data_IF_833385705907
#
_entry.id   IF_833385705907
#
_cell.length_a   1.000
_cell.length_b   1.000
_cell.length_c   1.000
_cell.angle_alpha   90.00
_cell.angle_beta   90.00
_cell.angle_gamma   90.00
#
_symmetry.space_group_name_H-M   'P 1'
#
loop_
_entity.id
_entity.type
_entity.pdbx_description
1 polymer ?
#
# COMPACT_ATOMS: atom_id res chain seq x y z
N UNK A 1 8.18 -0.26 -2.14
CA UNK A 1 7.98 -1.32 -1.60
C UNK A 1 6.24 -1.94 -1.03
N UNK A 2 6.05 -3.17 -2.08
CA UNK A 2 4.79 -3.48 -1.91
C UNK A 2 4.43 -4.10 -0.61
N UNK A 3 2.77 -3.80 -0.03
CA UNK A 3 2.40 -3.59 1.03
C UNK A 3 2.10 -5.54 1.44
N UNK A 4 2.67 -6.02 2.26
CA UNK A 4 2.15 -7.35 2.38
C UNK A 4 1.11 -8.24 2.96
N UNK A 5 -0.32 -7.09 2.74
CA UNK A 5 -1.38 -6.98 3.06
C UNK A 5 -2.36 -7.71 1.82
N UNK A 6 -1.67 -6.69 0.57
CA UNK A 6 -2.33 -6.87 -0.73
C UNK A 6 -1.88 -8.06 -1.58
N UNK A 7 -0.08 -8.44 -1.03
CA UNK A 7 -0.02 -9.69 -1.49
C UNK A 7 -0.40 -11.43 -1.07
N UNK A 8 -0.88 -11.22 -0.02
CA UNK A 8 -1.58 -12.00 0.90
C UNK A 8 -2.97 -12.27 0.55
N UNK A 9 -4.03 -10.69 -0.20
CA UNK A 9 -5.30 -11.08 -0.12
C UNK A 9 -5.37 -11.05 -1.51
N UNK A 10 -4.22 -11.10 -2.76
CA UNK A 10 -4.56 -11.71 -3.93
C UNK A 10 -4.06 -12.95 -3.99
N UNK A 11 -3.22 -13.52 -3.44
CA UNK A 11 -3.23 -15.44 -3.19
C UNK A 11 -4.13 -15.51 -2.23
N UNK A 12 -5.10 -15.07 -1.66
CA UNK A 12 -6.12 -16.05 -1.15
C UNK A 12 -7.23 -15.89 -2.17
N UNK A 13 -7.47 -14.86 -2.73
CA UNK A 13 -8.23 -14.81 -4.22
C UNK A 13 -7.75 -15.81 -4.82
N UNK A 14 -6.58 -15.94 -5.41
CA UNK A 14 -6.00 -17.04 -6.36
C UNK A 14 -6.28 -18.42 -6.21
N UNK A 15 -6.34 -18.52 -4.30
CA UNK A 15 -6.74 -20.42 -3.91
C UNK A 15 -8.13 -20.17 -4.36
N UNK A 16 -8.99 -18.89 -3.39
CA UNK A 16 -10.19 -19.31 -3.83
C UNK A 16 -10.78 -19.87 -5.43
N UNK A 17 -10.03 -19.22 -6.71
CA UNK A 17 -10.41 -19.43 -7.84
C UNK A 17 -10.14 -20.94 -8.36
N UNK A 18 -9.06 -20.89 -7.81
CA UNK A 18 -8.47 -22.87 -7.45
C UNK A 18 -9.73 -23.72 -7.11
N UNK A 19 -10.06 -23.70 -6.12
CA UNK A 19 -11.16 -23.94 -5.14
C UNK A 19 -12.22 -23.93 -6.19
N UNK A 20 -12.95 -23.41 -6.37
CA UNK A 20 -13.94 -23.30 -7.18
C UNK A 20 -13.69 -23.87 -8.74
N UNK A 21 -12.58 -24.04 -9.57
CA UNK A 21 -12.24 -24.79 -10.60
C UNK A 21 -12.19 -26.65 -10.47
N UNK A 22 -11.38 -26.36 -9.25
CA UNK A 22 -11.89 -28.12 -8.98
C UNK A 22 -13.03 -28.64 -8.45
N UNK A 23 -14.07 -27.71 -7.83
CA UNK A 23 -15.81 -27.71 -7.51
C UNK A 23 -16.39 -28.22 -8.61
N UNK A 24 -15.79 -27.28 -9.83
CA UNK A 24 -16.50 -27.27 -11.16
C UNK A 24 -15.82 -29.08 -11.66
N UNK A 25 -14.85 -29.11 -11.51
CA UNK A 25 -14.40 -30.18 -12.32
C UNK A 25 -14.96 -31.45 -11.59
N UNK A 26 -14.90 -31.45 -10.32
CA UNK A 26 -16.32 -32.47 -9.96
C UNK A 26 -17.39 -32.74 -10.31
N UNK A 27 -18.00 -31.80 -10.75
CA UNK A 27 -19.15 -31.64 -11.02
C UNK A 27 -19.23 -32.50 -12.25
N UNK A 28 -18.71 -31.75 -13.61
CA UNK A 28 -17.99 -32.57 -14.57
C UNK A 28 -18.09 -33.76 -14.33
N UNK A 29 -17.08 -34.12 -14.13
CA UNK A 29 -17.03 -35.38 -14.12
C UNK A 29 -18.09 -36.03 -13.47
N UNK A 30 -18.41 -35.92 -12.31
CA UNK A 30 -20.13 -36.75 -11.86
C UNK A 30 -21.04 -36.55 -12.92
N UNK A 31 -21.57 -35.40 -13.56
CA UNK A 31 -22.05 -35.36 -14.73
C UNK A 31 -21.84 -36.38 -15.79
N UNK A 32 -20.89 -36.68 -16.37
CA UNK A 32 -20.61 -37.24 -17.13
C UNK A 32 -20.76 -38.99 -16.84
N UNK A 33 -20.34 -39.01 -15.76
CA UNK A 33 -19.97 -40.38 -15.24
C UNK A 33 -21.92 -40.47 -15.18
N UNK A 34 -22.41 -39.97 -14.54
CA UNK A 34 -24.46 -40.18 -14.27
C UNK A 34 -24.93 -40.20 -16.08
N UNK A 35 -24.33 -39.73 -17.21
CA UNK A 35 -25.14 -39.44 -18.62
C UNK A 35 -24.40 -41.23 -18.92
N UNK A 36 -23.16 -41.55 -18.66
CA UNK A 36 -23.04 -43.24 -19.63
C UNK A 36 -23.56 -44.30 -18.68
N UNK A 37 -24.03 -43.79 -17.05
CA UNK A 37 -24.75 -44.49 -16.19
C UNK A 37 -26.11 -44.56 -16.62
N UNK A 38 -27.16 -43.76 -17.14
CA UNK A 38 -27.94 -43.83 -18.09
C UNK A 38 -28.20 -44.57 -19.08
N UNK A 39 -27.13 -44.06 -20.05
CA UNK A 39 -26.71 -44.97 -21.08
C UNK A 39 -26.88 -46.57 -20.82
N UNK A 40 -26.05 -46.60 -20.15
CA UNK A 40 -26.10 -47.91 -19.69
C UNK A 40 -27.28 -48.63 -19.75
N UNK A 41 -28.30 -47.89 -18.51
CA UNK A 41 -29.55 -48.79 -18.14
C UNK A 41 -29.94 -48.28 -19.15
N UNK A 42 -30.07 -47.83 -20.75
CA UNK A 42 -30.89 -48.03 -21.67
C UNK A 42 -30.46 -49.26 -22.37
N UNK A 43 -29.36 -49.83 -22.98
CA UNK A 43 -28.41 -50.39 -22.88
C UNK A 43 -29.19 -52.20 -22.78
N UNK A 44 -29.07 -51.73 -21.18
CA UNK A 44 -29.41 -53.16 -20.22
C UNK A 44 -31.45 -53.16 -20.66
N UNK A 45 -31.80 -52.44 -20.79
CA UNK A 45 -33.59 -52.54 -21.33
C UNK A 45 -33.19 -53.39 -22.58
N UNK A 46 -32.63 -52.71 -23.30
CA UNK A 46 -32.82 -53.33 -24.91
C UNK A 46 -32.18 -54.53 -24.75
N UNK A 47 -31.24 -54.75 -24.14
CA UNK A 47 -30.72 -56.90 -23.97
C UNK A 47 -31.79 -57.26 -23.14
N UNK A 48 -32.65 -56.87 -22.10
CA UNK A 48 -33.83 -57.35 -21.90
C UNK A 48 -34.95 -57.48 -23.22
N UNK A 49 -35.23 -56.85 -23.29
CA UNK A 49 -36.56 -56.84 -24.67
C UNK A 49 -35.64 -58.03 -25.96
N UNK A 50 -34.42 -58.25 -26.15
CA UNK A 50 -34.00 -59.22 -27.16
C UNK A 50 -34.07 -60.03 -26.49
N UNK A 51 -33.45 -60.22 -25.25
CA UNK A 51 -34.14 -61.68 -24.49
C UNK A 51 -35.10 -62.65 -24.41
N UNK A 52 -36.11 -61.81 -24.61
CA UNK A 52 -37.38 -61.79 -24.26
C UNK A 52 -38.07 -62.43 -25.69
N UNK A 53 -37.19 -61.71 -26.87
CA UNK A 53 -37.95 -61.59 -28.20
C UNK A 53 -36.94 -63.23 -28.58
N UNK A 54 -36.34 -63.60 -28.17
CA UNK A 54 -34.95 -64.90 -28.55
C UNK A 54 -36.00 -65.88 -27.80
N UNK A 55 -36.83 -65.97 -27.00
CA UNK A 55 -37.37 -66.72 -26.00
C UNK A 55 -38.72 -66.85 -26.65
N UNK A 56 -39.17 -65.75 -27.21
CA UNK A 56 -40.68 -65.88 -28.41
C UNK A 56 -40.20 -67.00 -29.30
N UNK A 57 -39.27 -66.69 -29.69
CA UNK A 57 -38.60 -67.08 -31.16
C UNK A 57 -38.40 -68.55 -30.98
N UNK A 58 -37.98 -68.85 -29.84
CA UNK A 58 -37.44 -70.17 -29.70
C UNK A 58 -38.49 -71.07 -29.21
N UNK A 59 -39.48 -70.55 -28.49
CA UNK A 59 -41.35 -70.93 -28.42
C UNK A 59 -41.89 -71.17 -30.02
N UNK A 60 -41.67 -70.19 -30.66
CA UNK A 60 -42.26 -70.37 -31.82
C UNK A 60 -41.79 -71.24 -33.22
N UNK A 61 -40.36 -72.38 -33.08
CA UNK A 61 -39.58 -72.96 -33.72
C UNK A 61 -38.83 -71.78 -34.53
N UNK A 62 -38.50 -70.69 -34.29
CA UNK A 62 -38.12 -69.88 -35.48
C UNK A 62 -36.54 -69.48 -34.95
N UNK A 63 -35.78 -70.65 -34.87
CA UNK A 63 -34.45 -70.67 -34.77
C UNK A 63 -33.64 -69.59 -34.86
N UNK A 64 -33.46 -69.28 -36.27
CA UNK A 64 -33.32 -68.19 -36.88
C UNK A 64 -33.09 -66.82 -36.19
N UNK A 65 -34.64 -66.33 -36.08
CA UNK A 65 -34.63 -65.04 -35.39
C UNK A 65 -34.35 -65.09 -33.94
N UNK A 66 -34.27 -66.67 -33.00
CA UNK A 66 -33.41 -66.41 -31.72
C UNK A 66 -32.22 -66.58 -32.04
N UNK A 67 -31.41 -67.10 -32.93
CA UNK A 67 -30.01 -66.81 -33.09
C UNK A 67 -30.14 -65.43 -33.18
N UNK A 68 -30.66 -64.69 -34.31
CA UNK A 68 -29.72 -63.24 -34.41
C UNK A 68 -30.45 -62.63 -33.20
N UNK A 69 -31.85 -62.23 -32.54
CA UNK A 69 -31.78 -61.53 -31.37
C UNK A 69 -30.47 -61.52 -30.23
N UNK A 70 -30.22 -63.26 -29.86
CA UNK A 70 -28.56 -63.49 -29.09
C UNK A 70 -27.91 -62.83 -29.63
N UNK A 71 -27.35 -62.90 -30.72
CA UNK A 71 -25.90 -62.10 -31.63
C UNK A 71 -26.21 -60.58 -31.47
N UNK A 72 -27.62 -59.98 -31.56
CA UNK A 72 -27.61 -58.82 -31.20
C UNK A 72 -27.44 -58.51 -29.75
N UNK A 73 -28.07 -59.30 -29.06
CA UNK A 73 -27.55 -59.08 -27.65
C UNK A 73 -26.24 -59.30 -26.70
N UNK A 74 -25.29 -59.92 -28.04
CA UNK A 74 -24.11 -60.08 -27.57
C UNK A 74 -23.36 -59.16 -28.00
N UNK A 75 -23.87 -58.70 -28.87
CA UNK A 75 -23.10 -56.94 -29.11
C UNK A 75 -23.27 -55.76 -28.46
N UNK A 76 -24.69 -55.83 -27.45
CA UNK A 76 -24.73 -54.98 -27.12
C UNK A 76 -23.90 -55.04 -25.03
N UNK A 77 -24.58 -56.34 -25.18
CA UNK A 77 -23.28 -57.18 -23.65
C UNK A 77 -21.62 -56.33 -24.16
N UNK A 78 -20.91 -56.90 -25.19
CA UNK A 78 -19.98 -56.28 -25.14
C UNK A 78 -19.72 -54.62 -25.06
N UNK A 79 -20.51 -53.68 -25.30
CA UNK A 79 -21.06 -52.67 -25.10
C UNK A 79 -20.98 -51.91 -23.80
N UNK A 80 -21.90 -52.41 -23.36
CA UNK A 80 -22.23 -52.62 -22.05
C UNK A 80 -20.41 -52.48 -20.99
N UNK A 81 -19.98 -53.61 -21.24
CA UNK A 81 -18.82 -53.43 -20.58
C UNK A 81 -17.74 -52.36 -21.30
N UNK A 82 -17.66 -52.36 -22.14
CA UNK A 82 -16.97 -50.60 -22.80
C UNK A 82 -17.27 -49.32 -21.35
N UNK A 83 -18.54 -49.18 -21.62
CA UNK A 83 -18.99 -48.10 -20.65
C UNK A 83 -19.21 -48.25 -19.07
N UNK A 84 -19.21 -49.61 -18.61
CA UNK A 84 -18.79 -49.83 -17.48
C UNK A 84 -17.42 -49.68 -16.92
N UNK A 85 -16.17 -50.32 -17.72
CA UNK A 85 -15.03 -49.37 -17.31
C UNK A 85 -14.99 -48.10 -17.48
N UNK A 86 -15.66 -47.25 -18.44
CA UNK A 86 -15.42 -46.01 -18.63
C UNK A 86 -15.89 -45.35 -17.43
N UNK A 87 -16.98 -46.04 -16.92
CA UNK A 87 -17.34 -44.95 -15.64
C UNK A 87 -16.68 -45.91 -14.34
N UNK A 88 -15.96 -46.61 -14.31
CA UNK A 88 -15.29 -47.25 -13.11
C UNK A 88 -13.80 -46.18 -13.17
N UNK A 89 -13.59 -45.99 -14.45
CA UNK A 89 -12.35 -45.22 -14.76
C UNK A 89 -12.40 -43.21 -13.71
N UNK A 90 -14.00 -42.92 -14.52
CA UNK A 90 -14.46 -41.71 -14.23
C UNK A 90 -14.80 -41.86 -12.33
N UNK A 91 -15.22 -42.98 -11.69
CA UNK A 91 -15.37 -42.75 -10.19
C UNK A 91 -14.06 -42.82 -9.81
N UNK A 92 -13.13 -43.79 -10.08
CA UNK A 92 -11.84 -42.86 -9.83
C UNK A 92 -10.84 -42.16 -9.76
N UNK A 93 -11.57 -41.34 -10.82
CA UNK A 93 -11.04 -39.74 -11.37
C UNK A 93 -12.09 -39.00 -10.13
N UNK A 94 -13.11 -39.14 -10.27
CA UNK A 94 -14.22 -38.26 -9.23
C UNK A 94 -13.60 -38.63 -7.85
N UNK A 95 -13.03 -39.32 -7.12
CA UNK A 95 -12.75 -39.57 -5.89
C UNK A 95 -11.59 -38.62 -5.33
N UNK A 96 -10.79 -39.26 -6.52
CA UNK A 96 -9.03 -38.26 -6.58
C UNK A 96 -9.41 -36.39 -6.23
N UNK A 97 -9.98 -36.10 -7.14
CA UNK A 97 -11.04 -34.74 -7.43
C UNK A 97 -11.64 -34.35 -5.79
N UNK A 98 -12.37 -34.83 -5.45
CA UNK A 98 -13.05 -34.63 -4.18
C UNK A 98 -11.95 -34.83 -2.60
N UNK A 99 -10.97 -35.94 -2.99
CA UNK A 99 -9.92 -35.83 -2.17
C UNK A 99 -9.37 -34.31 -1.97
N UNK A 100 -8.96 -34.11 -3.95
CA UNK A 100 -7.87 -33.33 -3.90
C UNK A 100 -8.85 -31.78 -3.40
N UNK A 101 -10.11 -31.64 -3.35
CA UNK A 101 -11.05 -30.51 -3.50
C UNK A 101 -11.08 -29.91 -1.48
N UNK A 102 -11.58 -30.98 -1.36
CA UNK A 102 -10.79 -31.22 0.50
C UNK A 102 -10.15 -30.93 1.24
N UNK A 103 -8.67 -31.23 0.38
CA UNK A 103 -7.68 -31.00 0.84
C UNK A 103 -7.08 -29.37 0.68
N UNK A 104 -7.52 -29.27 -0.49
CA UNK A 104 -7.52 -27.46 -0.73
C UNK A 104 -8.19 -26.56 -0.17
N UNK A 105 -9.29 -27.23 0.26
CA UNK A 105 -10.88 -26.22 1.17
C UNK A 105 -9.78 -26.23 2.60
N UNK A 106 -9.59 -27.22 3.03
CA UNK A 106 -8.33 -26.97 4.42
C UNK A 106 -7.06 -26.24 4.23
N UNK A 107 -6.72 -25.83 3.37
CA UNK A 107 -5.17 -25.13 2.85
C UNK A 107 -5.75 -23.82 3.22
N UNK A 108 -6.88 -23.31 2.23
CA UNK A 108 -7.69 -22.42 2.09
C UNK A 108 -7.75 -21.40 3.49
N UNK A 109 -8.37 -22.29 4.38
CA UNK A 109 -9.09 -22.26 5.36
C UNK A 109 -7.86 -21.33 6.39
N UNK A 110 -6.88 -22.76 6.31
CA UNK A 110 -5.52 -22.19 7.50
C UNK A 110 -4.79 -21.06 6.51
N UNK A 111 -4.45 -20.89 5.15
CA UNK A 111 -4.05 -19.64 4.54
C UNK A 111 -4.78 -18.52 4.83
N UNK A 112 -6.54 -18.16 4.91
CA UNK A 112 -7.01 -17.26 5.78
C UNK A 112 -6.96 -16.56 7.05
N UNK A 113 -6.78 -17.86 8.38
CA UNK A 113 -6.46 -17.71 9.54
C UNK A 113 -4.77 -16.47 9.71
N UNK A 114 -3.90 -17.31 8.63
CA UNK A 114 -3.18 -17.06 8.91
C UNK A 114 -2.61 -15.74 8.47
N UNK A 115 -3.45 -15.53 6.61
CA UNK A 115 -3.19 -14.14 6.45
C UNK A 115 -3.76 -12.92 7.30
N UNK A 116 -4.95 -13.02 7.77
CA UNK A 116 -5.71 -12.29 9.32
C UNK A 116 -4.84 -11.82 10.35
N UNK A 117 -3.73 -12.84 10.45
CA UNK A 117 -2.69 -12.83 11.87
C UNK A 117 -1.88 -11.92 11.84
N UNK A 118 -1.00 -12.27 10.14
CA UNK A 118 -0.48 -11.40 9.67
C UNK A 118 -0.40 -10.06 8.83
N UNK A 119 -1.69 -9.95 8.97
CA UNK A 119 -1.75 -8.34 8.32
C UNK A 119 -2.18 -7.92 10.05
N UNK A 120 -2.82 -8.19 11.39
CA UNK A 120 -2.36 -7.67 12.36
C UNK A 120 -1.39 -7.37 12.92
N UNK A 121 -0.32 -8.30 12.83
CA UNK A 121 1.18 -8.04 13.32
C UNK A 121 1.69 -7.35 12.65
N UNK A 122 1.32 -7.12 11.27
CA UNK A 122 2.03 -5.84 10.39
C UNK A 122 1.22 -4.67 10.51
N UNK A 123 -0.05 -4.55 10.74
CA UNK A 123 -0.57 -3.16 11.84
C UNK A 123 0.15 -2.44 12.66
N UNK A 124 0.03 -3.49 13.76
CA UNK A 124 0.88 -3.54 15.09
C UNK A 124 2.16 -2.72 15.41
N UNK A 125 3.22 -3.64 14.31
CA UNK A 125 4.34 -3.25 14.08
C UNK A 125 3.92 -1.95 12.92
N UNK A 126 3.83 -1.53 12.26
CA UNK A 126 3.76 0.01 11.62
C UNK A 126 2.94 0.87 12.90
N UNK A 127 2.13 0.24 13.88
CA UNK A 127 1.73 1.31 14.69
C UNK A 127 3.05 1.44 15.66
N UNK A 128 3.55 0.83 16.05
CA UNK A 128 4.97 1.14 16.95
C UNK A 128 6.03 1.66 16.22
N UNK A 129 6.47 1.58 14.94
CA UNK A 129 6.77 2.11 14.42
C UNK A 129 6.89 3.81 14.49
N UNK A 130 5.41 3.74 14.00
CA UNK A 130 4.88 5.58 13.89
C UNK A 130 5.01 5.85 15.22
N UNK A 131 4.95 5.23 16.34
CA UNK A 131 4.89 6.29 17.58
C UNK A 131 6.17 5.78 17.97
N UNK A 132 7.27 5.12 17.79
CA UNK A 132 8.33 5.58 18.33
C UNK A 132 9.25 6.27 17.26
N UNK A 133 8.70 6.84 15.83
CA UNK A 133 9.27 7.99 15.35
C UNK A 133 8.56 9.35 15.77
N UNK A 134 7.47 9.30 15.98
CA UNK A 134 6.49 10.35 16.77
C UNK A 134 7.49 10.39 18.05
N UNK A 135 7.71 9.61 18.90
CA UNK A 135 8.53 10.08 20.17
C UNK A 135 10.36 10.55 20.19
N UNK A 136 10.67 10.11 19.28
CA UNK A 136 12.01 10.36 18.47
C UNK A 136 12.19 11.32 18.02
N UNK A 137 10.98 11.96 17.46
CA UNK A 137 11.15 13.79 16.85
C UNK A 137 10.52 14.63 17.55
N UNK A 138 9.87 13.86 18.83
CA UNK A 138 9.31 15.11 19.99
C UNK A 138 10.91 15.18 21.35
N UNK A 139 11.47 14.02 20.65
CA UNK A 139 12.80 14.06 21.76
C UNK A 139 14.03 15.14 20.76
N UNK A 140 13.70 15.57 19.72
CA UNK A 140 14.74 16.66 18.48
C UNK A 140 14.09 17.56 19.13
N UNK A 141 12.39 17.70 18.78
CA UNK A 141 12.48 19.12 19.56
C UNK A 141 12.47 19.49 21.18
N UNK A 142 12.46 18.72 21.87
CA UNK A 142 12.93 19.15 23.06
C UNK A 142 14.01 19.22 23.44
N UNK A 143 15.01 18.43 22.46
CA UNK A 143 16.63 18.68 22.95
C UNK A 143 16.98 20.37 22.38
N UNK A 144 16.18 20.93 21.14
CA UNK A 144 16.40 22.22 20.21
C UNK A 144 15.44 22.93 21.95
N UNK A 145 14.64 22.99 23.10
CA UNK A 145 13.93 23.98 23.40
C UNK A 145 14.90 24.15 24.89
N UNK A 146 15.55 22.59 24.88
CA UNK A 146 16.39 22.48 26.43
C UNK A 146 17.92 23.54 26.14
N UNK A 147 18.43 23.38 24.69
CA UNK A 147 19.22 24.77 24.41
C UNK A 147 19.11 25.51 24.56
N UNK A 148 18.02 25.83 24.19
CA UNK A 148 17.22 27.25 23.98
C UNK A 148 16.86 28.24 25.38
N UNK A 149 16.64 27.06 26.42
CA UNK A 149 16.22 27.53 27.67
C UNK A 149 18.00 27.74 28.67
N UNK A 150 18.47 26.89 28.33
CA UNK A 150 20.25 27.08 28.89
C UNK A 150 20.79 28.24 28.82
N UNK A 151 20.13 28.79 27.26
CA UNK A 151 21.55 30.47 26.33
C UNK A 151 20.13 31.33 27.52
N UNK A 152 19.06 30.87 27.93
CA UNK A 152 18.13 32.09 28.20
C UNK A 152 18.47 32.04 29.73
N UNK A 153 18.77 31.25 30.70
CA UNK A 153 18.81 31.33 31.80
C UNK A 153 20.68 31.66 31.90
N UNK A 154 21.74 31.22 31.03
CA UNK A 154 23.24 31.97 30.91
C UNK A 154 22.83 33.44 30.67
N UNK A 155 21.85 33.95 29.88
CA UNK A 155 21.97 35.25 29.28
C UNK A 155 21.30 36.47 30.81
N UNK A 156 20.43 35.15 31.58
CA UNK A 156 20.05 36.33 32.62
C UNK A 156 20.65 36.34 33.92
N UNK A 157 21.50 35.18 33.96
CA UNK A 157 22.73 35.13 35.36
C UNK A 157 23.77 36.46 34.58
N UNK A 158 24.21 36.44 33.31
CA UNK A 158 25.00 37.45 33.22
C UNK A 158 24.71 38.61 33.24
N UNK A 159 23.38 38.55 32.76
CA UNK A 159 22.64 40.21 33.07
C UNK A 159 22.67 40.19 34.89
N UNK A 160 21.81 39.38 35.56
CA UNK A 160 22.34 39.52 36.95
C UNK A 160 23.76 39.96 37.64
N UNK A 161 24.82 39.26 37.14
CA UNK A 161 26.09 39.52 37.28
C UNK A 161 26.29 40.66 36.89
N UNK A 162 26.21 41.65 36.17
CA UNK A 162 26.08 43.04 35.31
C UNK A 162 25.90 43.70 36.30
N UNK A 163 23.99 43.49 36.67
CA UNK A 163 23.24 44.26 37.68
C UNK A 163 24.05 44.61 38.67
N UNK A 164 24.57 43.30 39.51
CA UNK A 164 25.59 43.31 40.65
C UNK A 164 26.52 43.90 40.65
N UNK A 165 27.42 43.90 39.71
CA UNK A 165 28.59 44.76 39.52
C UNK A 165 28.31 46.60 39.57
N UNK A 166 27.56 46.85 38.63
CA UNK A 166 26.40 48.36 39.09
C UNK A 166 26.24 48.29 39.79
N UNK A 167 25.91 47.51 41.26
CA UNK A 167 25.10 47.69 42.44
C UNK A 167 26.68 47.67 43.27
N UNK A 168 27.30 47.19 43.19
CA UNK A 168 28.68 47.30 44.05
C UNK A 168 29.52 48.99 43.46
N UNK A 169 29.62 49.28 42.16
CA UNK A 169 30.16 50.32 41.32
C UNK A 169 29.62 51.81 42.25
N UNK A 170 28.08 51.37 42.19
CA UNK A 170 27.57 52.50 43.15
C UNK A 170 27.67 52.87 44.89
N UNK A 171 27.91 51.51 45.47
CA UNK A 171 28.27 51.34 46.20
C UNK A 171 29.82 52.00 46.82
N UNK A 172 30.65 51.23 46.40
CA UNK A 172 32.01 51.84 46.20
C UNK A 172 31.91 53.08 46.21
N UNK A 173 31.14 53.92 45.68
CA UNK A 173 30.98 55.48 45.52
C UNK A 173 31.77 56.42 44.23
N UNK A 174 31.83 55.05 42.68
CA UNK A 174 32.37 55.26 41.91
C UNK A 174 32.02 56.18 40.98
N UNK A 175 30.68 55.94 41.21
CA UNK A 175 29.73 56.23 40.23
C UNK A 175 29.17 57.58 40.09
N UNK A 176 29.98 58.72 41.01
CA UNK A 176 29.25 59.76 41.90
C UNK A 176 30.00 60.96 40.57
N UNK A 177 31.24 60.52 40.14
CA UNK A 177 32.37 61.36 39.08
C UNK A 177 31.94 61.26 37.74
N UNK A 178 30.83 60.52 37.16
CA UNK A 178 30.26 61.43 35.67
C UNK A 178 29.13 62.51 35.74
N UNK A 179 28.26 62.61 36.75
CA UNK A 179 27.89 63.54 36.78
C UNK A 179 28.50 65.20 36.51
N UNK A 180 30.06 65.30 36.89
CA UNK A 180 30.75 66.24 36.38
C UNK A 180 31.02 66.80 35.09
N UNK A 181 31.08 65.13 34.04
CA UNK A 181 31.49 65.82 32.78
C UNK A 181 30.46 66.23 31.56
N UNK A 182 29.39 66.52 32.40
CA UNK A 182 28.42 67.36 31.11
C UNK A 182 28.32 68.61 30.04
N UNK A 183 29.70 69.20 30.79
CA UNK A 183 29.85 70.65 30.46
C UNK A 183 30.82 70.60 29.26
N UNK A 184 31.83 69.79 28.82
CA UNK A 184 32.65 69.59 28.04
C UNK A 184 32.54 69.24 26.27
N UNK A 185 30.99 67.81 26.17
CA UNK A 185 30.95 67.53 25.69
C UNK A 185 29.74 68.35 24.71
N UNK A 186 28.78 69.31 25.21
CA UNK A 186 27.99 69.88 25.16
C UNK A 186 29.10 71.62 24.42
N UNK A 187 29.99 71.61 24.46
CA UNK A 187 30.91 72.84 24.39
C UNK A 187 31.28 72.34 22.70
N UNK A 188 32.02 71.43 22.62
CA UNK A 188 32.66 70.60 21.62
C UNK A 188 31.50 70.35 20.65
N UNK A 189 30.15 69.74 20.86
CA UNK A 189 29.23 70.04 20.51
C UNK A 189 27.97 71.26 19.29
N UNK A 190 28.84 72.33 20.07
CA UNK A 190 28.61 73.53 19.64
C UNK A 190 29.05 74.09 18.61
N UNK A 191 31.17 73.39 18.83
CA UNK A 191 31.77 74.23 17.21
C UNK A 191 31.39 72.94 16.68
N UNK A 192 31.04 71.63 15.92
CA UNK A 192 30.98 71.04 15.11
C UNK A 192 29.63 71.31 14.18
N UNK A 193 28.39 72.29 15.11
CA UNK A 193 27.86 72.60 14.56
C UNK A 193 27.41 73.69 13.65
N UNK A 194 28.63 74.65 14.39
CA UNK A 194 28.79 75.76 13.96
C UNK A 194 29.79 75.36 12.31
N UNK A 195 30.46 74.57 12.37
CA UNK A 195 31.18 74.04 11.03
C UNK A 195 30.07 73.41 9.70
N UNK A 196 29.15 72.68 10.62
CA UNK A 196 28.45 71.87 9.57
C UNK A 196 27.30 72.55 8.78
N UNK A 197 26.84 74.14 9.30
CA UNK A 197 25.59 74.87 8.41
C UNK A 197 26.01 75.92 6.69
N UNK A 198 28.00 75.35 6.67
CA UNK A 198 28.41 76.30 5.87
C UNK A 198 28.07 75.17 4.51
N UNK A 199 28.64 73.97 4.99
CA UNK A 199 28.24 72.99 3.63
C UNK A 199 26.45 72.94 3.46
N UNK A 200 25.83 72.07 3.90
CA UNK A 200 24.42 72.33 3.80
C UNK A 200 24.30 73.49 3.06
N UNK A 201 24.62 74.73 3.18
CA UNK A 201 24.09 75.73 2.21
C UNK A 201 24.86 75.89 1.00
N UNK A 202 26.05 75.82 0.79
CA UNK A 202 26.67 75.50 -0.43
C UNK A 202 26.26 73.95 -1.45
N UNK A 203 25.83 73.17 -0.67
CA UNK A 203 25.14 71.99 -1.19
C UNK A 203 23.44 72.51 -1.76
N UNK A 204 22.89 73.73 -1.07
CA UNK A 204 21.67 73.93 -1.75
C UNK A 204 22.20 74.65 -2.53
N UNK A 205 22.37 75.82 -2.77
CA UNK A 205 23.10 76.62 -3.72
C UNK A 205 23.46 75.60 -4.89
N UNK A 206 24.28 74.59 -5.03
CA UNK A 206 24.49 73.65 -6.23
C UNK A 206 23.05 73.06 -6.87
N UNK A 207 22.30 72.58 -5.59
CA UNK A 207 20.91 72.08 -5.77
C UNK A 207 19.82 72.47 -6.65
N UNK A 208 20.06 73.87 -6.36
CA UNK A 208 19.34 75.22 -7.79
C UNK A 208 19.80 75.26 -9.10
N UNK A 209 21.10 74.77 -9.54
CA UNK A 209 21.82 74.33 -10.41
C UNK A 209 21.57 73.43 -11.60
N UNK A 210 20.69 72.35 -11.77
CA UNK A 210 20.74 71.20 -12.21
C UNK A 210 20.25 70.09 -12.71
N UNK A 211 18.55 69.74 -12.97
CA UNK A 211 18.05 68.94 -13.79
C UNK A 211 18.52 67.69 -13.42
N UNK A 212 17.62 66.54 -13.29
CA UNK A 212 17.95 64.41 -13.33
C UNK A 212 18.72 64.37 -15.03
N UNK A 213 18.33 63.02 -14.90
CA UNK A 213 17.42 62.09 -14.00
C UNK A 213 17.85 60.40 -13.95
N UNK A 214 16.88 59.82 -13.59
CA UNK A 214 17.20 58.29 -14.13
C UNK A 214 17.86 57.43 -13.74
N UNK A 215 16.41 56.01 -13.89
CA UNK A 215 16.64 54.37 -14.05
C UNK A 215 17.58 53.25 -13.69
N UNK A 216 17.01 51.99 -13.00
CA UNK A 216 16.83 51.49 -13.96
C UNK A 216 16.25 50.26 -13.02
N UNK A 217 15.00 48.96 -14.02
CA UNK A 217 14.67 48.36 -13.86
C UNK A 217 15.03 47.21 -14.46
N UNK A 218 14.92 45.77 -14.34
CA UNK A 218 14.53 44.73 -14.69
C UNK A 218 14.42 43.00 -13.72
N UNK A 219 13.38 42.18 -13.83
CA UNK A 219 12.10 41.82 -14.84
C UNK A 219 13.04 40.62 -15.87
N UNK A 220 12.45 39.52 -15.56
CA UNK A 220 12.32 38.06 -16.13
C UNK A 220 12.19 38.29 -17.39
N UNK A 221 12.54 37.34 -18.60
CA UNK A 221 11.89 36.77 -19.80
C UNK A 221 12.39 35.64 -19.98
N UNK A 222 10.98 34.43 -20.33
CA UNK A 222 11.22 33.23 -20.70
C UNK A 222 10.54 33.54 -22.19
N UNK A 223 10.72 32.80 -23.17
CA UNK A 223 9.63 32.27 -24.15
C UNK A 223 10.27 31.55 -25.59
N UNK A 224 10.03 30.57 -25.77
CA UNK A 224 9.67 30.25 -27.06
C UNK A 224 10.93 29.74 -27.99
N UNK A 225 11.34 28.17 -28.28
CA UNK A 225 11.91 27.75 -29.13
C UNK A 225 10.90 27.97 -30.02
N UNK A 226 11.76 28.06 -31.66
CA UNK A 226 11.39 27.29 -33.09
C UNK A 226 11.86 27.47 -34.21
N UNK A 227 12.25 26.79 -34.51
CA UNK A 227 12.64 25.91 -36.20
C UNK A 227 13.54 26.59 -36.66
N UNK A 228 14.21 25.63 -37.63
CA UNK A 228 14.95 25.54 -38.63
C UNK A 228 16.02 24.98 -39.35
N UNK A 229 16.22 23.82 -40.26
CA UNK A 229 17.15 23.52 -40.92
C UNK A 229 18.20 22.90 -40.22
#
# INVERSE_FOLDING_TARGET
MEDPRETLDYSYERQLELLQNVKRGVAEVTSSKKRLELQRVKLVQNIDKLEGQARDAVAAGREDLARLALERKAALAQQIEGIDREIADLEKQQEKLIASEKRLSTKVEIFRTRKESIKAQYSAAEAQVKINESVTGIGEEMADVGLALERAENKTEEMKARAEAIDELMEAGTLEDLTGSRDEIDRELSKISAQSNVESELARLKAESGKGPEKAKTVEEGTEERKGV
#
